data_IF_903072450153
#
_entry.id   IF_903072450153
#
_cell.length_a   1.000
_cell.length_b   1.000
_cell.length_c   1.000
_cell.angle_alpha   90.00
_cell.angle_beta   90.00
_cell.angle_gamma   90.00
#
_symmetry.space_group_name_H-M   'P 1'
#
loop_
_entity.id
_entity.type
_entity.pdbx_description
1 polymer ?
#
# COMPACT_ATOMS: atom_id res chain seq x y z
N UNK A 1 -2.30 -9.12 5.84
CA UNK A 1 -3.69 -8.03 5.46
C UNK A 1 -4.10 -8.74 3.84
N UNK A 2 -5.39 -7.80 3.82
CA UNK A 2 -6.09 -7.72 2.68
C UNK A 2 -6.29 -5.98 2.40
N UNK A 3 -6.49 -6.39 0.74
CA UNK A 3 -6.80 -4.90 -0.16
C UNK A 3 -7.27 -5.83 -0.99
N UNK A 4 -7.98 -4.68 -1.90
CA UNK A 4 -9.17 -4.66 -3.06
C UNK A 4 -8.52 -4.19 -4.72
N UNK A 5 -7.11 -3.75 -5.01
CA UNK A 5 -7.09 -2.98 -5.84
C UNK A 5 -5.45 -3.86 -6.86
N UNK A 6 -4.58 -4.36 -5.78
CA UNK A 6 -3.19 -4.45 -6.24
C UNK A 6 -3.16 -6.05 -6.96
N UNK A 7 -4.30 -7.33 -7.19
CA UNK A 7 -4.57 -7.93 -8.43
C UNK A 7 -4.59 -7.22 -9.86
N UNK A 8 -5.78 -6.37 -9.87
CA UNK A 8 -6.15 -5.54 -10.87
C UNK A 8 -4.90 -4.92 -11.26
N UNK A 9 -3.81 -3.93 -10.49
CA UNK A 9 -2.86 -3.15 -10.89
C UNK A 9 -1.99 -4.16 -11.63
N UNK A 10 -1.36 -4.92 -10.84
CA UNK A 10 -0.31 -5.94 -11.39
C UNK A 10 -1.04 -6.78 -12.66
N UNK A 11 -2.03 -6.96 -13.35
CA UNK A 11 -2.69 -8.03 -14.20
C UNK A 11 -3.13 -6.54 -15.58
N UNK A 12 -2.87 -5.53 -15.07
CA UNK A 12 -3.50 -4.56 -16.08
C UNK A 12 -1.53 -3.88 -16.52
N UNK A 13 -0.70 -3.90 -15.72
CA UNK A 13 0.45 -3.54 -15.27
C UNK A 13 1.58 -4.62 -16.55
N UNK A 14 0.98 -6.21 -16.21
CA UNK A 14 1.95 -6.93 -16.93
C UNK A 14 0.53 -7.04 -18.27
N UNK A 15 -0.27 -7.03 -18.77
CA UNK A 15 -0.87 -6.85 -19.62
C UNK A 15 -0.22 -6.00 -20.89
N UNK A 16 0.28 -4.90 -20.70
CA UNK A 16 0.76 -4.01 -20.76
C UNK A 16 2.54 -3.64 -21.25
N UNK A 17 3.06 -4.54 -20.45
CA UNK A 17 4.49 -4.55 -20.36
C UNK A 17 5.03 -3.18 -19.53
N UNK A 18 4.21 -2.61 -18.45
CA UNK A 18 4.23 -1.61 -17.63
C UNK A 18 5.05 -2.58 -16.13
N UNK A 19 5.74 -1.42 -15.84
CA UNK A 19 5.93 -1.64 -14.13
C UNK A 19 4.97 -1.55 -13.10
N UNK A 20 4.78 -1.76 -12.19
CA UNK A 20 3.95 -1.59 -11.24
C UNK A 20 4.13 -1.76 -10.06
N UNK A 21 4.21 -1.32 -8.91
CA UNK A 21 4.25 -1.64 -7.53
C UNK A 21 3.18 -1.51 -6.23
N UNK A 22 2.55 -1.94 -5.72
CA UNK A 22 1.98 -1.79 -4.84
C UNK A 22 2.34 -1.80 -2.96
N UNK A 23 2.31 -0.51 -2.59
CA UNK A 23 2.38 -0.31 -1.07
C UNK A 23 1.65 0.33 -0.10
N UNK A 24 1.46 -0.53 0.92
CA UNK A 24 0.78 -0.79 1.91
C UNK A 24 0.76 -0.18 3.18
N UNK A 25 -0.02 0.95 3.77
CA UNK A 25 0.31 0.48 5.58
C UNK A 25 -0.82 -0.08 5.79
N UNK A 26 -0.70 -1.26 6.82
CA UNK A 26 -2.08 -1.67 8.09
C UNK A 26 -2.75 -0.92 8.56
N UNK A 27 -3.81 -0.93 8.21
CA UNK A 27 -4.56 0.03 9.42
C UNK A 27 -5.50 -0.42 10.16
N UNK A 28 -5.79 -1.86 10.42
CA UNK A 28 -6.31 -3.08 10.82
C UNK A 28 -5.88 -4.33 11.07
N UNK A 29 -6.44 -5.20 12.13
CA UNK A 29 -5.46 -6.30 12.21
C UNK A 29 -7.03 -7.29 11.96
N UNK A 30 -7.06 -7.95 11.61
CA UNK A 30 -8.72 -8.73 10.81
C UNK A 30 -8.93 -9.60 11.85
N UNK A 31 -7.96 -10.60 12.77
CA UNK A 31 -7.84 -11.25 13.67
C UNK A 31 -7.98 -11.00 15.22
N UNK A 32 -7.54 -9.77 15.34
CA UNK A 32 -7.51 -8.91 17.12
C UNK A 32 -8.72 -8.37 17.06
N UNK A 33 -9.14 -8.04 15.75
CA UNK A 33 -10.21 -6.42 15.64
C UNK A 33 -9.71 -5.21 16.09
N UNK A 34 -8.54 -4.87 16.50
CA UNK A 34 -7.38 -3.84 16.37
C UNK A 34 -7.58 -2.92 15.14
N UNK A 35 -7.87 -1.73 15.44
CA UNK A 35 -7.93 -0.63 14.39
C UNK A 35 -7.09 0.60 14.93
N UNK A 36 -6.10 0.85 13.82
CA UNK A 36 -5.28 1.95 14.03
C UNK A 36 -6.15 3.20 14.64
N UNK A 37 -5.96 3.82 15.73
CA UNK A 37 -6.38 5.59 15.91
C UNK A 37 -6.43 6.93 14.84
N UNK A 38 -6.97 7.39 14.24
CA UNK A 38 -6.67 8.22 13.38
C UNK A 38 -5.29 8.98 12.88
N UNK A 39 -4.64 9.05 14.54
CA UNK A 39 -3.45 10.12 14.70
C UNK A 39 -2.07 9.22 14.07
N UNK A 40 -2.77 8.18 14.58
CA UNK A 40 -1.56 6.66 14.22
C UNK A 40 -1.44 6.54 12.67
N UNK A 41 -2.58 6.69 11.74
CA UNK A 41 -2.95 6.08 10.91
C UNK A 41 -2.15 7.47 9.69
N UNK A 42 -2.48 8.87 10.49
CA UNK A 42 -2.08 9.75 9.56
C UNK A 42 -0.72 10.08 9.41
N UNK A 43 0.50 9.84 10.29
CA UNK A 43 2.21 9.47 10.64
C UNK A 43 2.29 8.28 9.92
N UNK A 44 1.49 7.24 10.04
CA UNK A 44 2.54 6.19 9.55
C UNK A 44 1.97 6.36 7.35
N UNK A 45 1.04 6.73 7.10
CA UNK A 45 1.10 7.08 5.73
C UNK A 45 2.32 8.24 5.22
N UNK A 46 3.09 8.69 6.39
CA UNK A 46 4.08 9.38 5.49
C UNK A 46 5.23 9.05 5.21
N UNK A 47 5.47 8.02 5.91
CA UNK A 47 6.51 6.36 5.33
C UNK A 47 6.38 5.91 4.54
N UNK A 48 5.51 5.56 4.06
CA UNK A 48 4.36 4.88 3.14
C UNK A 48 4.71 5.73 1.87
N UNK A 49 4.07 7.03 2.09
CA UNK A 49 4.72 7.58 0.78
C UNK A 49 6.22 8.03 0.20
N UNK A 50 7.04 8.18 1.55
CA UNK A 50 9.11 7.99 1.17
C UNK A 50 9.24 6.87 0.51
N UNK A 51 8.75 6.00 1.01
CA UNK A 51 9.20 4.82 0.33
C UNK A 51 8.29 4.68 -0.88
N UNK A 52 7.76 4.42 -1.65
CA UNK A 52 7.21 5.32 -2.59
C UNK A 52 7.77 5.66 -3.92
N UNK A 53 7.86 7.06 -2.98
CA UNK A 53 8.61 7.96 -4.21
C UNK A 53 10.28 7.38 -4.32
N UNK A 54 10.65 7.06 -3.01
CA UNK A 54 12.14 6.05 -3.67
C UNK A 54 12.35 5.53 -4.60
N UNK A 55 11.27 4.40 -4.46
CA UNK A 55 11.02 3.32 -5.41
C UNK A 55 10.60 3.51 -6.69
N UNK A 56 10.18 4.72 -7.20
CA UNK A 56 9.38 5.25 -8.08
C UNK A 56 10.83 5.85 -8.87
N UNK A 57 11.60 6.41 -8.18
CA UNK A 57 12.34 7.82 -8.92
C UNK A 57 14.15 7.63 -8.49
N UNK A 58 14.44 6.70 -7.49
CA UNK A 58 15.39 6.28 -6.92
C UNK A 58 15.96 4.98 -8.04
#
# INVERSE_FOLDING_TARGET
AVEMEAAELYTVAARHGARALAVLTISDHILTHEALPSEDRERSFGDMVEIALSAAFD
#
